data_IF_585956570714
#
_entry.id   IF_585956570714
#
_cell.length_a   1.000
_cell.length_b   1.000
_cell.length_c   1.000
_cell.angle_alpha   90.00
_cell.angle_beta   90.00
_cell.angle_gamma   90.00
#
_symmetry.space_group_name_H-M   'P 1'
#
loop_
_entity.id
_entity.type
_entity.pdbx_description
1 polymer ?
#
# COMPACT_ATOMS: atom_id res chain seq x y z
N UNK A 1 -18.32 17.35 -57.58
CA UNK A 1 -18.44 15.90 -56.97
C UNK A 1 -18.46 15.89 -55.56
N UNK A 2 -18.89 15.62 -54.76
CA UNK A 2 -19.73 15.64 -53.47
C UNK A 2 -18.63 15.41 -52.39
N UNK A 3 -18.63 15.84 -51.08
CA UNK A 3 -17.62 15.58 -50.02
C UNK A 3 -18.45 14.45 -49.16
N UNK A 4 -18.97 13.19 -49.61
CA UNK A 4 -19.52 12.25 -48.77
C UNK A 4 -19.15 11.46 -48.02
N UNK A 5 -17.97 11.35 -48.10
CA UNK A 5 -17.00 9.83 -47.33
C UNK A 5 -16.60 10.19 -46.87
N UNK A 6 -16.05 10.97 -45.92
CA UNK A 6 -14.96 11.02 -45.03
C UNK A 6 -15.71 11.20 -43.28
N UNK A 7 -16.71 11.08 -42.74
CA UNK A 7 -17.54 10.74 -41.69
C UNK A 7 -17.94 9.70 -41.27
N UNK A 8 -17.76 8.72 -41.94
CA UNK A 8 -18.39 7.91 -41.47
C UNK A 8 -17.49 6.36 -40.73
N UNK A 9 -16.46 6.76 -40.72
CA UNK A 9 -15.18 5.86 -40.57
C UNK A 9 -14.77 6.17 -38.87
N UNK A 10 -15.04 7.53 -38.49
CA UNK A 10 -14.22 7.92 -37.20
C UNK A 10 -14.86 7.35 -36.16
N UNK A 11 -16.13 6.98 -35.80
CA UNK A 11 -17.20 6.64 -34.46
C UNK A 11 -16.58 5.23 -33.85
N UNK A 12 -16.17 3.97 -34.76
CA UNK A 12 -16.21 2.73 -34.24
C UNK A 12 -15.11 2.19 -33.68
N UNK A 13 -13.72 3.54 -33.48
CA UNK A 13 -12.56 2.88 -32.76
C UNK A 13 -12.29 3.25 -31.48
N UNK A 14 -13.02 4.02 -31.34
CA UNK A 14 -12.60 5.04 -30.01
C UNK A 14 -13.84 4.15 -28.78
N UNK A 15 -13.80 2.48 -29.06
CA UNK A 15 -14.54 1.54 -27.94
C UNK A 15 -13.80 0.51 -27.78
N UNK A 16 -12.74 0.86 -27.72
CA UNK A 16 -11.92 -0.87 -27.45
C UNK A 16 -10.58 -0.58 -26.50
N UNK A 17 -10.38 0.90 -25.59
CA UNK A 17 -9.79 0.75 -24.66
C UNK A 17 -10.18 0.49 -23.26
N UNK A 18 -11.10 0.44 -22.73
CA UNK A 18 -11.73 0.06 -21.44
C UNK A 18 -11.65 -1.10 -20.64
N UNK A 19 -11.25 -2.08 -20.93
CA UNK A 19 -11.84 -3.27 -20.66
C UNK A 19 -10.36 -4.15 -19.90
N UNK A 20 -9.76 -3.44 -19.71
CA UNK A 20 -8.20 -4.15 -19.65
C UNK A 20 -7.25 -4.40 -17.96
N UNK A 21 -8.43 -3.83 -16.84
CA UNK A 21 -7.27 -3.54 -15.40
C UNK A 21 -8.03 -4.18 -14.58
N UNK A 22 -8.94 -5.45 -14.67
CA UNK A 22 -9.60 -5.92 -13.75
C UNK A 22 -9.09 -7.08 -12.70
N UNK A 23 -8.16 -7.94 -13.03
CA UNK A 23 -7.33 -9.06 -12.71
C UNK A 23 -5.84 -9.09 -12.27
N UNK A 24 -6.04 -8.49 -11.20
CA UNK A 24 -4.54 -8.35 -10.39
C UNK A 24 -4.84 -8.35 -9.06
N UNK A 25 -6.14 -8.11 -8.15
CA UNK A 25 -6.47 -8.01 -7.30
C UNK A 25 -6.60 -9.06 -6.52
N UNK A 26 -5.46 -9.12 -6.24
CA UNK A 26 -5.30 -10.71 -4.37
C UNK A 26 -6.14 -10.59 -3.73
N UNK A 27 -6.31 -10.96 -2.47
CA UNK A 27 -7.17 -10.53 -1.42
C UNK A 27 -6.69 -9.52 -0.45
N UNK A 28 -7.09 -8.23 -1.13
CA UNK A 28 -6.79 -7.25 -0.42
C UNK A 28 -7.39 -7.13 1.20
N UNK A 29 -6.20 -7.27 1.81
CA UNK A 29 -6.35 -7.22 3.13
C UNK A 29 -6.16 -5.59 3.69
N UNK A 30 -6.93 -4.65 3.59
CA UNK A 30 -7.10 -3.23 3.71
C UNK A 30 -6.20 -3.27 5.06
N UNK A 31 -6.94 -3.66 6.43
CA UNK A 31 -6.46 -3.44 7.85
C UNK A 31 -5.03 -3.57 8.18
N UNK A 32 -4.98 -4.72 7.33
CA UNK A 32 -3.43 -5.49 7.91
C UNK A 32 -2.25 -4.65 6.98
N UNK A 33 -2.59 -4.70 5.92
CA UNK A 33 -1.90 -3.40 5.16
C UNK A 33 -1.43 -1.76 6.20
N UNK A 34 -2.46 -1.55 6.00
CA UNK A 34 -2.86 0.06 6.96
C UNK A 34 -1.70 -0.24 8.15
N UNK A 35 -2.15 -1.14 8.77
CA UNK A 35 -1.26 -1.55 10.10
C UNK A 35 0.31 -1.26 10.09
N UNK A 36 0.51 -2.14 8.99
CA UNK A 36 1.82 -2.19 8.74
C UNK A 36 2.17 -0.72 8.20
N UNK A 37 1.74 -0.23 7.36
CA UNK A 37 1.98 1.32 6.81
C UNK A 37 2.22 2.27 8.02
N UNK A 38 1.22 2.30 9.28
CA UNK A 38 1.14 2.79 10.29
C UNK A 38 2.22 2.78 11.56
N UNK A 39 2.97 1.49 11.54
CA UNK A 39 3.72 1.18 12.38
C UNK A 39 5.30 1.08 11.93
N UNK A 40 5.20 1.85 10.67
CA UNK A 40 6.47 2.06 9.81
C UNK A 40 6.82 3.85 9.91
N UNK A 41 5.22 4.47 9.71
CA UNK A 41 5.08 6.12 10.33
C UNK A 41 5.49 6.22 11.82
N UNK A 42 5.39 5.27 12.35
CA UNK A 42 5.30 5.21 13.64
C UNK A 42 6.51 4.96 14.25
N UNK A 43 7.51 4.21 13.68
CA UNK A 43 9.10 4.12 13.96
C UNK A 43 9.53 5.44 13.10
N UNK A 44 9.58 5.78 12.08
CA UNK A 44 10.39 7.06 11.66
C UNK A 44 10.02 8.10 12.28
N UNK A 45 8.98 8.19 12.96
CA UNK A 45 8.64 9.26 13.75
C UNK A 45 9.68 9.15 15.39
N UNK A 46 9.79 7.91 15.56
CA UNK A 46 10.18 7.64 17.28
C UNK A 46 11.63 8.09 16.84
N UNK A 47 12.28 7.65 15.28
CA UNK A 47 13.63 8.02 14.92
C UNK A 47 13.32 9.67 15.27
N UNK A 48 12.93 9.90 14.89
CA UNK A 48 13.52 11.59 14.06
C UNK A 48 13.07 12.13 15.81
N UNK A 49 12.40 11.86 16.33
CA UNK A 49 12.51 12.30 18.15
C UNK A 49 13.53 11.70 18.64
N UNK A 50 14.07 10.55 18.50
CA UNK A 50 15.57 10.03 19.12
C UNK A 50 16.78 11.38 18.41
N UNK A 51 16.95 11.34 17.62
CA UNK A 51 17.84 12.39 16.39
C UNK A 51 16.91 13.99 17.38
N UNK A 52 16.35 14.30 17.59
CA UNK A 52 15.46 15.93 18.38
C UNK A 52 16.12 16.35 19.14
N UNK A 53 16.52 14.35 20.49
CA UNK A 53 16.08 14.33 21.87
C UNK A 53 18.22 13.78 21.98
N UNK A 54 18.50 14.12 21.24
CA UNK A 54 20.38 13.68 21.11
C UNK A 54 20.31 12.60 21.55
N UNK A 55 19.45 11.68 21.05
CA UNK A 55 19.37 10.22 21.54
C UNK A 55 18.97 10.42 23.19
N UNK A 56 18.98 10.94 23.92
CA UNK A 56 18.97 10.89 25.55
C UNK A 56 17.34 10.77 25.36
N UNK A 57 16.59 9.63 25.21
CA UNK A 57 15.53 9.52 26.06
C UNK A 57 14.79 7.82 26.78
N UNK A 58 15.65 7.82 27.78
CA UNK A 58 16.11 6.95 28.69
C UNK A 58 16.11 5.63 28.19
N UNK A 59 16.22 5.09 26.91
CA UNK A 59 16.41 3.85 26.17
C UNK A 59 14.53 3.60 25.72
N UNK A 60 13.60 4.30 26.07
CA UNK A 60 12.34 4.17 25.82
C UNK A 60 12.18 4.04 23.85
N UNK A 61 12.70 4.95 23.47
CA UNK A 61 12.57 5.23 22.37
C UNK A 61 13.35 3.95 21.34
N UNK A 62 14.39 3.06 21.94
CA UNK A 62 14.79 1.78 21.26
C UNK A 62 14.28 1.61 21.75
N UNK A 63 13.41 1.00 23.17
CA UNK A 63 12.54 0.01 23.73
C UNK A 63 11.01 -0.26 22.68
N UNK A 64 10.38 1.06 22.21
CA UNK A 64 9.38 1.46 21.32
C UNK A 64 9.76 0.85 19.92
N UNK A 65 10.76 0.95 19.22
CA UNK A 65 11.09 0.62 18.26
C UNK A 65 11.07 -0.75 17.59
N UNK A 66 11.62 -1.49 19.09
CA UNK A 66 11.63 -3.02 19.17
C UNK A 66 10.68 -3.69 18.93
N UNK A 67 9.39 -3.13 19.79
CA UNK A 67 8.30 -3.47 20.34
C UNK A 67 7.68 -3.18 18.77
N UNK A 68 7.56 -2.36 17.96
CA UNK A 68 6.90 -2.18 16.68
C UNK A 68 7.63 -2.98 15.59
N UNK A 69 8.90 -3.52 15.50
CA UNK A 69 9.44 -4.21 15.00
C UNK A 69 9.15 -5.83 15.13
N UNK A 70 8.67 -6.00 16.81
CA UNK A 70 7.87 -7.18 16.84
C UNK A 70 6.52 -7.04 16.13
N UNK A 71 5.26 -6.44 16.30
CA UNK A 71 4.43 -6.11 15.73
C UNK A 71 4.07 -6.13 14.19
N UNK A 72 5.14 -5.58 13.61
CA UNK A 72 5.15 -5.94 12.14
C UNK A 72 5.40 -7.08 11.55
N UNK A 73 6.38 -7.96 12.58
CA UNK A 73 6.26 -9.22 12.13
C UNK A 73 5.00 -9.89 12.66
N UNK A 74 4.45 -10.04 13.63
CA UNK A 74 2.95 -10.98 13.73
C UNK A 74 1.95 -10.08 13.06
N UNK A 75 1.99 -9.07 12.50
CA UNK A 75 1.43 -8.57 11.44
C UNK A 75 1.39 -9.40 9.49
N UNK A 76 2.54 -9.33 9.49
CA UNK A 76 2.87 -10.24 8.89
C UNK A 76 2.88 -11.78 8.50
N UNK A 77 2.79 -12.53 9.68
CA UNK A 77 2.08 -13.40 10.10
C UNK A 77 1.12 -14.35 9.94
N UNK A 78 0.00 -12.69 10.63
CA UNK A 78 -1.79 -12.57 10.65
C UNK A 78 -1.86 -12.59 9.12
N UNK A 79 -1.00 -12.08 8.15
CA UNK A 79 -1.54 -11.67 6.82
C UNK A 79 -1.56 -12.98 6.25
N UNK A 80 0.07 -14.33 6.30
CA UNK A 80 0.06 -15.15 5.94
C UNK A 80 -0.88 -16.37 6.70
N UNK A 81 -1.34 -16.61 7.24
CA UNK A 81 -2.32 -17.46 8.22
C UNK A 81 -3.73 -17.13 7.47
N UNK A 82 -3.56 -15.85 7.33
CA UNK A 82 -4.90 -15.30 6.70
C UNK A 82 -5.18 -15.52 5.05
N UNK A 83 -4.22 -15.85 4.97
CA UNK A 83 -3.70 -16.37 2.91
C UNK A 83 -3.88 -18.41 2.95
N UNK A 84 -3.21 -18.65 4.34
CA UNK A 84 -3.79 -20.26 4.18
C UNK A 84 -4.77 -20.65 4.36
N UNK A 85 -5.98 -19.92 4.77
CA UNK A 85 -6.93 -20.17 5.22
C UNK A 85 -8.17 -19.96 4.30
N UNK A 86 -7.81 -19.60 3.08
CA UNK A 86 -8.82 -19.05 2.15
C UNK A 86 -8.34 -20.25 1.13
#
# INVERSE_FOLDING_TARGET
MTRSKFVLGSVLCLASFTGGVLVAQGPRRPNLMEAQRLINQAFDRIAAAQQANEWDMGGHAARAKDLLDQAKREIRLATEAANHHH
#
